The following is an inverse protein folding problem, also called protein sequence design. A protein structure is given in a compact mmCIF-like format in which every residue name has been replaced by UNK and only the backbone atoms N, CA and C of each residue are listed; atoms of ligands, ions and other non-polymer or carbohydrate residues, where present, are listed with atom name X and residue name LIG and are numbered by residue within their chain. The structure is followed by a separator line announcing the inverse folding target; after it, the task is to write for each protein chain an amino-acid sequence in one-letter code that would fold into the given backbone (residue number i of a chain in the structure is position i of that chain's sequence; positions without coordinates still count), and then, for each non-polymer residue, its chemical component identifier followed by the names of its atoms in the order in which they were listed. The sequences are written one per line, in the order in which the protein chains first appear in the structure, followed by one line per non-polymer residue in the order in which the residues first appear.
data_IF_035241976736
#
_entry.id   IF_035241976736
#
_cell.length_a   1.000
_cell.length_b   1.000
_cell.length_c   1.000
_cell.angle_alpha   90.00
_cell.angle_beta   90.00
_cell.angle_gamma   90.00
#
_symmetry.space_group_name_H-M   'P 1'
#
loop_
_entity.id
_entity.type
_entity.pdbx_description
1 polymer ?
#
# COMPACT_ATOMS: atom_id res chain seq x y z
N UNK A 1 4.97 30.66 4.17
CA UNK A 1 5.68 29.56 4.20
C UNK A 1 5.22 28.37 3.56
N UNK A 2 6.56 27.23 3.17
CA UNK A 2 6.11 26.54 2.14
C UNK A 2 6.44 25.34 2.77
N UNK A 3 6.09 24.12 2.62
CA UNK A 3 6.35 22.67 2.85
C UNK A 3 6.57 21.91 1.88
N UNK A 4 7.92 20.77 2.13
CA UNK A 4 8.28 19.63 1.52
C UNK A 4 6.81 18.66 1.31
N UNK A 5 6.92 18.20 -0.23
CA UNK A 5 5.47 17.10 0.29
C UNK A 5 5.55 16.06 0.49
N UNK A 6 4.79 15.77 1.07
CA UNK A 6 4.64 14.48 1.68
C UNK A 6 4.18 12.90 0.02
N UNK A 7 3.42 13.94 -0.50
CA UNK A 7 2.93 13.14 -1.85
C UNK A 7 2.66 14.08 -3.26
N UNK A 8 3.05 13.53 -4.32
CA UNK A 8 2.25 14.40 -5.39
C UNK A 8 0.81 14.33 -5.74
N UNK A 9 0.21 13.50 -5.10
CA UNK A 9 -1.15 12.55 -5.40
C UNK A 9 -2.19 13.88 -6.21
N UNK A 10 -2.15 15.03 -5.22
CA UNK A 10 -3.31 16.03 -5.52
C UNK A 10 -3.31 17.12 -6.90
N UNK A 11 -1.62 17.13 -7.30
CA UNK A 11 -1.11 17.99 -8.51
C UNK A 11 -1.54 16.59 -9.88
N UNK A 12 -1.29 15.56 -9.83
CA UNK A 12 -1.18 14.34 -10.45
C UNK A 12 -2.68 14.14 -10.62
N UNK A 13 -3.57 14.17 -9.80
CA UNK A 13 -5.47 14.47 -10.52
C UNK A 13 -6.06 15.43 -10.68
N UNK A 14 -5.38 16.69 -10.79
CA UNK A 14 -5.34 18.06 -11.54
C UNK A 14 -4.82 17.68 -13.16
N UNK A 15 -3.62 17.13 -13.29
CA UNK A 15 -3.36 16.74 -14.61
C UNK A 15 -4.22 15.74 -15.32
N UNK A 16 -4.78 14.98 -14.38
CA UNK A 16 -6.08 13.91 -14.75
C UNK A 16 -7.19 15.12 -15.72
N UNK A 17 -7.62 15.95 -14.58
CA UNK A 17 -8.41 16.69 -14.67
C UNK A 17 -8.34 17.76 -16.09
N UNK A 18 -7.32 18.29 -16.22
CA UNK A 18 -6.93 18.78 -17.43
C UNK A 18 -6.67 18.11 -18.44
N UNK A 19 -7.07 16.74 -18.83
CA UNK A 19 -6.93 16.02 -19.64
C UNK A 19 -5.46 14.71 -19.87
N UNK A 20 -4.90 14.96 -18.59
CA UNK A 20 -3.83 13.96 -18.71
C UNK A 20 -4.27 12.71 -18.73
N UNK A 21 -4.55 11.93 -19.57
CA UNK A 21 -5.75 10.88 -18.44
C UNK A 21 -4.68 9.83 -18.33
N UNK A 22 -3.39 9.70 -18.71
CA UNK A 22 -2.39 8.69 -17.65
C UNK A 22 -1.13 9.39 -17.73
N UNK A 23 -0.90 9.32 -16.02
CA UNK A 23 -0.04 10.20 -15.86
C UNK A 23 0.85 9.67 -14.84
N UNK A 24 2.29 9.39 -14.74
CA UNK A 24 2.87 9.04 -13.72
C UNK A 24 4.53 9.96 -13.04
N UNK A 25 4.37 10.15 -11.78
CA UNK A 25 5.86 10.71 -11.42
C UNK A 25 6.63 9.93 -10.22
N UNK A 26 7.81 9.18 -11.00
CA UNK A 26 9.24 9.30 -9.95
C UNK A 26 9.90 10.41 -9.08
N UNK A 27 9.80 10.60 -8.30
CA UNK A 27 10.42 11.82 -7.47
C UNK A 27 10.79 11.68 -6.03
N UNK A 28 11.08 12.35 -5.09
CA UNK A 28 10.96 12.03 -3.20
C UNK A 28 9.61 12.84 -3.04
N UNK A 29 9.95 11.74 -1.94
CA UNK A 29 8.86 12.38 -0.88
C UNK A 29 9.70 12.77 0.17
N UNK A 30 9.49 13.76 1.49
CA UNK A 30 9.56 13.71 2.61
C UNK A 30 8.78 14.20 3.94
N UNK A 31 8.77 13.15 4.61
CA UNK A 31 7.99 12.71 5.62
C UNK A 31 8.67 13.20 7.21
N UNK A 32 8.47 14.10 8.12
CA UNK A 32 9.04 14.36 9.18
C UNK A 32 8.71 13.29 10.18
N UNK A 33 8.66 12.19 9.86
CA UNK A 33 9.25 11.03 10.80
C UNK A 33 10.46 10.28 11.43
N UNK A 34 10.53 9.48 12.13
CA UNK A 34 12.00 8.58 12.65
C UNK A 34 12.13 7.73 11.64
N UNK A 35 13.82 7.69 12.04
CA UNK A 35 14.63 7.38 11.02
C UNK A 35 14.63 5.84 11.61
N UNK A 36 14.57 4.29 10.93
CA UNK A 36 14.62 3.09 10.79
C UNK A 36 15.43 2.35 9.99
N UNK A 37 15.15 1.06 9.91
CA UNK A 37 15.83 0.29 8.94
C UNK A 37 14.99 0.04 7.65
N UNK A 38 13.95 0.70 7.95
CA UNK A 38 12.81 0.65 6.77
C UNK A 38 12.42 1.70 6.80
N UNK A 39 12.89 3.12 7.04
CA UNK A 39 11.99 4.51 6.76
C UNK A 39 13.48 5.90 7.12
N UNK A 40 13.02 5.99 5.66
CA UNK A 40 14.30 7.03 5.49
C UNK A 40 13.18 8.73 5.72
N UNK A 41 13.81 9.71 5.76
CA UNK A 41 13.01 10.93 5.94
C UNK A 41 12.63 11.68 4.40
N UNK A 42 13.64 10.87 3.76
CA UNK A 42 13.06 11.43 2.04
C UNK A 42 13.17 9.82 1.53
N UNK A 43 12.31 9.79 0.65
CA UNK A 43 12.55 8.60 -0.52
C UNK A 43 11.70 8.53 -1.71
N UNK A 44 12.14 7.86 -2.50
CA UNK A 44 11.34 7.62 -3.58
C UNK A 44 10.44 6.69 -3.88
N UNK A 45 9.27 7.52 -4.41
CA UNK A 45 8.04 7.08 -4.72
C UNK A 45 7.39 6.96 -6.41
N UNK A 46 6.90 6.21 -6.60
CA UNK A 46 6.43 6.22 -8.17
C UNK A 46 4.91 6.43 -8.01
N UNK A 47 4.20 7.31 -8.42
CA UNK A 47 2.65 7.54 -8.30
C UNK A 47 2.13 7.74 -9.74
N UNK A 48 1.35 6.80 -9.99
CA UNK A 48 0.36 7.01 -11.33
C UNK A 48 -0.95 7.11 -11.32
N UNK A 49 -1.56 7.52 -12.41
CA UNK A 49 -3.05 7.43 -12.99
C UNK A 49 -3.29 7.45 -14.05
N UNK A 50 -4.66 6.20 -14.20
CA UNK A 50 -5.60 6.39 -15.30
C UNK A 50 -6.73 6.33 -15.23
N UNK A 51 -7.00 7.34 -16.33
CA UNK A 51 -8.52 7.27 -16.47
C UNK A 51 -8.93 6.49 -16.46
N UNK A 52 -10.61 6.27 -16.12
CA UNK A 52 -11.81 4.90 -16.66
C UNK A 52 -10.97 3.85 -15.96
N UNK A 53 -10.38 3.98 -15.21
CA UNK A 53 -9.74 2.87 -14.73
C UNK A 53 -10.01 2.29 -13.03
N UNK A 54 -10.33 1.26 -12.87
CA UNK A 54 -10.65 0.99 -11.09
C UNK A 54 -9.53 -0.04 -10.52
N UNK A 55 -9.30 -0.05 -9.33
CA UNK A 55 -8.34 -0.17 -8.55
C UNK A 55 -7.67 -1.66 -8.53
N UNK A 56 -8.81 -2.64 -9.61
CA UNK A 56 -8.47 -3.86 -10.15
C UNK A 56 -7.62 -4.19 -11.50
N UNK A 57 -8.01 -2.70 -12.08
CA UNK A 57 -6.90 -2.62 -12.93
C UNK A 57 -5.21 -2.39 -12.83
N UNK A 58 -5.70 -1.51 -11.89
CA UNK A 58 -3.93 -1.05 -11.14
C UNK A 58 -3.31 -2.43 -9.83
N UNK A 59 -4.09 -3.82 -9.80
CA UNK A 59 -3.94 -4.91 -9.20
C UNK A 59 -2.67 -5.09 -10.91
N UNK A 60 -3.77 -5.93 -11.61
CA UNK A 60 -2.85 -6.43 -12.72
C UNK A 60 -2.02 -5.71 -13.59
N UNK A 61 -2.00 -4.49 -13.33
CA UNK A 61 -0.72 -3.43 -13.65
C UNK A 61 0.50 -3.73 -12.60
N UNK A 62 -0.02 -3.52 -11.47
CA UNK A 62 1.18 -3.75 -10.52
C UNK A 62 1.79 -5.39 -10.76
N UNK A 63 1.25 -6.24 -11.31
CA UNK A 63 1.35 -7.42 -10.74
C UNK A 63 2.48 -8.00 -12.07
N UNK A 64 1.81 -7.40 -13.35
CA UNK A 64 2.55 -6.99 -14.35
C UNK A 64 3.89 -6.51 -14.37
N UNK A 65 4.10 -5.41 -13.97
CA UNK A 65 5.40 -4.87 -13.85
C UNK A 65 5.91 -5.43 -12.86
N UNK A 66 6.01 -6.29 -11.77
CA UNK A 66 6.94 -6.97 -11.15
C UNK A 66 7.56 -8.07 -11.82
N UNK A 67 6.15 -8.97 -12.12
CA UNK A 67 6.88 -10.10 -13.25
C UNK A 67 7.78 -10.00 -14.49
N UNK A 68 7.48 -8.59 -14.76
CA UNK A 68 8.24 -7.87 -15.94
C UNK A 68 9.93 -7.34 -15.68
N UNK A 69 9.77 -6.72 -14.60
CA UNK A 69 11.11 -6.53 -13.91
C UNK A 69 12.02 -7.51 -13.88
N UNK A 70 11.32 -8.50 -12.48
CA UNK A 70 11.98 -9.31 -12.38
C UNK A 70 12.65 -10.78 -13.98
N UNK A 71 11.59 -10.71 -14.45
CA UNK A 71 12.35 -11.38 -16.19
C UNK A 71 13.60 -10.84 -16.92
N UNK A 72 12.70 -9.27 -17.00
CA UNK A 72 13.83 -8.52 -17.60
C UNK A 72 15.11 -8.18 -16.96
N UNK A 73 15.39 -7.93 -16.02
CA UNK A 73 16.49 -7.23 -15.06
C UNK A 73 17.26 -8.83 -14.61
N UNK A 74 16.50 -9.52 -13.90
CA UNK A 74 17.04 -10.76 -13.08
C UNK A 74 17.18 -11.80 -14.07
N UNK A 75 16.66 -12.08 -15.15
CA UNK A 75 16.46 -12.72 -15.91
C UNK A 75 15.36 -14.57 -15.53
N UNK A 76 14.73 -14.34 -13.92
CA UNK A 76 14.00 -15.30 -13.72
C UNK A 76 12.65 -14.19 -12.78
N UNK A 77 11.32 -15.51 -12.88
CA UNK A 77 10.49 -14.70 -11.80
C UNK A 77 10.45 -15.26 -10.04
N UNK A 78 11.33 -16.28 -10.31
CA UNK A 78 11.61 -16.68 -9.21
C UNK A 78 12.67 -15.88 -8.30
N UNK A 79 12.81 -15.02 -7.29
CA UNK A 79 13.63 -13.88 -6.71
C UNK A 79 14.01 -14.33 -5.02
N UNK A 80 15.01 -14.59 -4.74
CA UNK A 80 15.45 -14.75 -3.07
C UNK A 80 15.18 -13.74 -2.76
N UNK A 81 14.70 -13.54 -1.49
CA UNK A 81 14.98 -12.96 -0.33
C UNK A 81 15.03 -12.63 1.15
N UNK A 82 16.03 -12.76 1.69
CA UNK A 82 16.89 -13.74 3.00
C UNK A 82 16.21 -14.69 3.00
N UNK A 83 15.17 -15.65 3.77
CA UNK A 83 14.70 -17.07 4.00
C UNK A 83 14.19 -17.36 2.63
N UNK A 84 13.17 -16.90 2.49
CA UNK A 84 12.19 -16.33 1.46
C UNK A 84 12.46 -16.36 -0.25
N UNK A 85 11.66 -17.33 -0.93
CA UNK A 85 11.16 -16.61 -2.06
C UNK A 85 10.00 -16.36 -2.68
N UNK A 86 10.28 -15.38 -3.57
CA UNK A 86 9.05 -14.59 -3.85
C UNK A 86 9.18 -15.15 -5.64
N UNK A 87 7.90 -16.13 -6.04
CA UNK A 87 7.62 -16.43 -7.39
C UNK A 87 6.47 -14.92 -8.21
N UNK A 88 7.13 -14.27 -8.86
CA UNK A 88 6.43 -12.86 -9.51
C UNK A 88 5.66 -13.57 -10.77
N UNK A 89 5.97 -14.96 -11.20
CA UNK A 89 5.69 -15.76 -12.59
C UNK A 89 3.84 -16.20 -11.89
N UNK A 90 3.59 -16.36 -10.56
CA UNK A 90 2.26 -16.49 -9.85
C UNK A 90 1.38 -14.91 -9.87
N UNK A 91 0.20 -15.15 -10.08
CA UNK A 91 -1.00 -14.32 -9.19
C UNK A 91 -0.18 -13.68 -7.79
N UNK A 92 -0.77 -12.72 -7.59
CA UNK A 92 -0.17 -12.23 -6.19
C UNK A 92 -1.67 -12.44 -5.25
N UNK A 93 -1.59 -13.11 -3.68
CA UNK A 93 -2.97 -13.02 -3.17
C UNK A 93 -3.32 -12.01 -2.72
N UNK A 94 -5.01 -11.79 -2.96
CA UNK A 94 -5.65 -11.36 -2.86
C UNK A 94 -6.31 -11.53 -1.49
N UNK A 95 -6.42 -10.57 -0.45
CA UNK A 95 -6.83 -10.55 0.79
C UNK A 95 -7.78 -9.57 0.73
N UNK A 96 -9.11 -9.03 1.44
CA UNK A 96 -9.63 -8.20 2.05
C UNK A 96 -9.33 -8.10 3.39
N UNK A 97 -9.63 -6.86 4.43
CA UNK A 97 -8.70 -6.42 5.47
C UNK A 97 -9.10 -7.52 6.11
N UNK A 98 -10.37 -7.62 6.37
CA UNK A 98 -10.98 -8.63 7.05
C UNK A 98 -10.67 -10.01 7.15
N UNK A 99 -10.87 -10.44 5.88
CA UNK A 99 -10.10 -12.20 5.72
C UNK A 99 -8.84 -12.22 6.02
N UNK A 100 -7.72 -10.98 5.84
CA UNK A 100 -6.29 -10.73 6.31
C UNK A 100 -6.59 -10.71 8.10
N UNK A 101 -7.47 -10.07 8.79
CA UNK A 101 -7.24 -10.31 10.19
C UNK A 101 -8.14 -11.45 10.98
N UNK A 102 -8.47 -12.22 10.28
CA UNK A 102 -9.51 -13.30 10.42
C UNK A 102 -7.99 -14.69 9.98
N UNK A 103 -7.24 -14.38 9.24
CA UNK A 103 -6.27 -15.45 9.33
C UNK A 103 -5.53 -15.49 10.00
N UNK A 104 -4.59 -14.21 10.16
CA UNK A 104 -3.48 -14.07 11.02
C UNK A 104 -4.15 -13.47 12.48
N UNK A 105 -5.14 -13.56 12.89
CA UNK A 105 -5.61 -13.43 14.18
C UNK A 105 -6.79 -14.64 14.19
N UNK A 106 -6.97 -16.13 13.78
CA UNK A 106 -8.31 -16.60 13.98
C UNK A 106 -9.56 -16.31 14.93
N UNK A 107 -8.93 -16.38 16.08
CA UNK A 107 -9.88 -15.91 17.37
C UNK A 107 -10.77 -14.64 17.77
N UNK A 108 -9.91 -13.81 16.32
CA UNK A 108 -11.66 -12.67 16.83
C UNK A 108 -12.40 -13.56 16.41
N UNK A 109 -13.57 -12.57 16.94
CA UNK A 109 -15.10 -12.48 16.05
C UNK A 109 -15.64 -11.32 15.19
N UNK A 110 -15.03 -11.72 14.23
CA UNK A 110 -15.45 -10.87 13.29
C UNK A 110 -16.89 -9.58 13.47
N UNK A 111 -17.74 -9.91 14.06
CA UNK A 111 -18.84 -8.91 14.68
C UNK A 111 -18.64 -7.94 15.22
N UNK A 112 -17.06 -8.06 15.73
CA UNK A 112 -17.07 -7.12 17.18
C UNK A 112 -16.30 -5.59 15.95
N UNK A 113 -15.67 -6.41 14.96
CA UNK A 113 -15.34 -4.99 14.18
C UNK A 113 -16.09 -4.32 13.45
N UNK A 114 -17.84 -4.71 13.75
CA UNK A 114 -18.72 -3.95 13.23
C UNK A 114 -19.01 -2.80 14.26
N UNK A 115 -18.58 -2.82 15.20
CA UNK A 115 -19.12 -2.20 16.24
C UNK A 115 -17.75 -1.53 17.26
N UNK A 116 -17.67 0.12 17.35
CA UNK A 116 -16.70 0.84 17.47
C UNK A 116 -16.37 0.23 19.25
N UNK A 117 -17.15 0.14 20.16
CA UNK A 117 -16.59 -0.12 21.63
C UNK A 117 -15.72 -1.67 21.41
N UNK A 118 -16.61 -3.11 20.95
CA UNK A 118 -15.44 -4.04 20.46
C UNK A 118 -14.68 -3.74 20.02
N UNK A 119 -14.66 -3.15 18.62
CA UNK A 119 -13.46 -3.17 17.82
C UNK A 119 -12.33 -2.43 18.62
N UNK A 120 -12.46 -1.43 19.44
CA UNK A 120 -11.51 -0.62 20.30
C UNK A 120 -11.08 -1.42 21.50
N UNK A 121 -11.76 -2.48 21.80
CA UNK A 121 -11.84 -3.47 22.96
C UNK A 121 -10.62 -4.38 22.22
N UNK A 122 -10.41 -4.70 21.12
CA UNK A 122 -10.08 -6.00 20.49
C UNK A 122 -8.59 -4.46 19.69
N UNK A 123 -8.67 -4.07 19.85
CA UNK A 123 -7.07 -2.64 19.78
C UNK A 123 -6.30 -2.84 20.78
N UNK A 124 -7.11 -2.07 21.68
CA UNK A 124 -6.13 -2.16 23.03
C UNK A 124 -5.72 -3.77 23.63
N UNK A 125 -6.85 -4.65 23.56
CA UNK A 125 -5.94 -5.97 23.84
C UNK A 125 -4.97 -6.66 22.85
N UNK A 126 -4.34 -6.10 22.06
CA UNK A 126 -3.41 -6.26 21.13
C UNK A 126 -2.05 -4.96 21.43
N UNK A 127 -2.91 -4.26 21.94
CA UNK A 127 -1.52 -3.31 22.44
C UNK A 127 -1.47 -1.86 21.16
N UNK A 128 -2.49 -1.78 21.01
CA UNK A 128 -2.37 -0.53 20.17
C UNK A 128 -3.31 0.85 20.72
N UNK A 129 -2.57 1.99 21.53
CA UNK A 129 -3.48 2.86 21.59
C UNK A 129 -4.58 3.69 20.81
N UNK A 130 -5.89 3.42 21.54
CA UNK A 130 -6.73 4.21 20.47
C UNK A 130 -7.07 5.73 20.53
N UNK A 131 -6.29 6.78 19.62
CA UNK A 131 -6.83 7.92 19.81
C UNK A 131 -8.07 8.30 19.92
N UNK A 132 -8.57 9.45 20.74
CA UNK A 132 -9.84 9.78 20.56
C UNK A 132 -10.12 10.30 19.45
N UNK A 133 -9.55 10.77 18.55
CA UNK A 133 -10.33 11.10 17.54
C UNK A 133 -10.45 10.10 15.91
N UNK A 134 -10.08 8.61 16.74
CA UNK A 134 -10.44 7.57 15.50
C UNK A 134 -11.92 6.76 15.54
N UNK A 135 -12.13 6.71 14.47
CA UNK A 135 -13.65 5.76 14.34
C UNK A 135 -13.52 4.65 13.88
N UNK A 136 -15.03 4.43 13.49
CA UNK A 136 -15.03 2.85 12.42
C UNK A 136 -15.41 3.39 11.30
#
# INVERSE_FOLDING_TARGET
DMYLRIAPELYLKRLVVGGFERVFEINRNFRNEGISVRHNPEFTMMELYMAYADYKDLIELTESLFRTLAQDVLGTTQVPYGDEVFDFGKPFEKLTMREAIKKYRPETDMADLDNFDSAKAIAESIGIHVEKSWGL
#
